data_IF_426393351031
#
_entry.id   IF_426393351031
#
_cell.length_a   1.000
_cell.length_b   1.000
_cell.length_c   1.000
_cell.angle_alpha   90.00
_cell.angle_beta   90.00
_cell.angle_gamma   90.00
#
_symmetry.space_group_name_H-M   'P 1'
#
loop_
_entity.id
_entity.type
_entity.pdbx_description
1 polymer ?
#
# COMPACT_ATOMS: atom_id res chain seq x y z
N UNK A 1 -19.64 37.74 -26.60
CA UNK A 1 -18.70 37.58 -25.57
C UNK A 1 -18.50 35.78 -25.59
N UNK A 2 -17.67 35.22 -25.96
CA UNK A 2 -17.21 33.67 -25.34
C UNK A 2 -16.61 33.33 -24.32
N UNK A 3 -17.52 33.73 -23.27
CA UNK A 3 -16.72 32.64 -21.83
C UNK A 3 -17.07 31.43 -22.05
N UNK A 4 -15.86 30.48 -21.98
CA UNK A 4 -15.67 29.42 -22.14
C UNK A 4 -16.00 28.55 -20.67
N UNK A 5 -16.44 27.69 -20.01
CA UNK A 5 -16.33 27.16 -19.12
C UNK A 5 -15.86 25.77 -19.50
N UNK A 6 -14.70 25.32 -19.43
CA UNK A 6 -13.79 23.89 -19.43
C UNK A 6 -14.76 22.99 -18.45
N UNK A 7 -15.94 22.13 -18.94
CA UNK A 7 -15.22 20.91 -17.94
C UNK A 7 -14.92 20.31 -16.52
N UNK A 8 -16.04 20.38 -15.74
CA UNK A 8 -16.20 18.83 -14.95
C UNK A 8 -15.67 17.56 -16.27
N UNK A 9 -14.64 16.43 -15.62
CA UNK A 9 -14.96 15.42 -15.73
C UNK A 9 -13.77 15.01 -15.47
N UNK A 10 -13.48 14.78 -14.12
CA UNK A 10 -11.87 13.88 -13.60
C UNK A 10 -12.03 12.67 -13.20
N UNK A 11 -13.47 11.75 -13.74
CA UNK A 11 -12.81 10.68 -13.07
C UNK A 11 -11.79 10.00 -14.04
N UNK A 12 -10.81 9.74 -12.98
CA UNK A 12 -9.57 9.24 -12.84
C UNK A 12 -9.12 8.34 -13.98
N UNK A 13 -8.11 8.95 -14.83
CA UNK A 13 -7.40 8.59 -16.22
C UNK A 13 -6.59 7.53 -15.57
N UNK A 14 -6.55 6.87 -16.18
CA UNK A 14 -5.36 5.59 -16.09
C UNK A 14 -4.08 5.81 -15.77
N UNK A 15 -3.05 5.36 -14.96
CA UNK A 15 -1.90 5.82 -15.07
C UNK A 15 -1.39 5.30 -14.04
N UNK A 16 0.28 5.40 -13.42
CA UNK A 16 0.61 5.04 -12.42
C UNK A 16 0.79 6.15 -11.49
N UNK A 17 1.35 5.54 -10.17
CA UNK A 17 1.91 6.94 -9.25
C UNK A 17 3.51 7.40 -10.17
N UNK A 18 3.39 8.90 -9.30
CA UNK A 18 4.51 9.50 -9.68
C UNK A 18 5.82 8.19 -8.73
N UNK A 19 6.53 8.09 -9.11
CA UNK A 19 7.88 7.56 -8.69
C UNK A 19 8.51 8.57 -7.88
N UNK A 20 8.40 9.96 -7.43
CA UNK A 20 8.93 10.92 -6.44
C UNK A 20 8.13 11.13 -5.75
N UNK A 21 6.70 10.90 -6.15
CA UNK A 21 5.35 10.87 -5.54
C UNK A 21 6.04 10.57 -3.57
N UNK A 22 5.46 11.46 -2.83
CA UNK A 22 5.37 11.17 -1.82
C UNK A 22 4.86 9.69 -1.45
N UNK A 23 5.57 8.62 -0.40
CA UNK A 23 5.73 7.25 0.16
C UNK A 23 5.29 6.33 -0.95
N UNK A 24 5.97 6.89 -2.11
CA UNK A 24 5.32 5.89 -3.02
C UNK A 24 6.65 4.76 -3.47
N UNK A 25 6.60 4.02 -3.25
CA UNK A 25 7.55 2.77 -3.25
C UNK A 25 7.62 2.30 -4.40
N UNK A 26 9.11 2.42 -5.11
CA UNK A 26 8.89 1.80 -6.10
C UNK A 26 9.85 0.05 -6.17
N UNK A 27 9.27 -1.39 -6.41
CA UNK A 27 9.34 -2.42 -6.46
C UNK A 27 9.97 -2.38 -7.43
N UNK A 28 10.89 -3.69 -7.05
CA UNK A 28 12.30 -4.13 -8.36
C UNK A 28 12.02 -4.20 -10.22
N UNK A 29 10.45 -4.26 -9.92
CA UNK A 29 9.78 -4.40 -11.22
C UNK A 29 9.70 -3.44 -12.09
N UNK A 30 9.43 -2.32 -11.07
CA UNK A 30 9.08 -1.42 -11.71
C UNK A 30 7.56 -0.71 -11.36
N UNK A 31 7.39 -1.88 -10.72
CA UNK A 31 5.83 -1.65 -9.92
C UNK A 31 6.17 -0.26 -9.19
N UNK A 32 4.68 0.36 -9.06
CA UNK A 32 4.58 1.58 -8.03
C UNK A 32 3.49 1.09 -6.77
N UNK A 33 4.26 1.15 -5.42
CA UNK A 33 2.49 1.11 -5.00
C UNK A 33 3.02 2.41 -3.27
N UNK A 34 2.02 3.26 -3.50
CA UNK A 34 2.00 4.53 -2.20
C UNK A 34 1.32 3.87 -1.02
N UNK A 35 2.32 4.37 0.12
CA UNK A 35 2.30 3.59 1.42
C UNK A 35 1.53 5.12 1.98
N UNK A 36 0.00 4.94 2.85
CA UNK A 36 -0.31 5.86 3.65
C UNK A 36 -0.41 5.53 5.08
N UNK A 37 -0.35 7.08 6.01
CA UNK A 37 -0.92 6.77 6.97
C UNK A 37 -2.38 7.85 6.95
N UNK A 38 -3.79 6.91 7.46
CA UNK A 38 -4.64 7.57 7.57
C UNK A 38 -4.89 9.15 8.28
N UNK A 39 -4.42 8.70 9.31
CA UNK A 39 -4.57 9.98 10.27
C UNK A 39 -3.47 11.06 9.47
N UNK A 40 -2.99 11.09 8.36
CA UNK A 40 -2.68 12.52 7.61
C UNK A 40 -3.65 12.85 6.93
N UNK A 41 -3.76 14.51 6.18
CA UNK A 41 -4.40 14.45 4.76
C UNK A 41 -4.44 13.75 3.63
N UNK A 42 -5.23 13.71 2.87
CA UNK A 42 -4.98 12.94 1.68
C UNK A 42 -3.94 14.09 1.20
N UNK A 43 -2.66 13.80 0.76
CA UNK A 43 -1.63 13.87 -0.39
C UNK A 43 -2.32 14.85 -1.74
N UNK A 44 -1.97 16.10 -1.59
CA UNK A 44 -2.57 16.89 -3.11
C UNK A 44 -1.83 15.75 -4.31
N UNK A 45 -2.91 15.73 -5.46
CA UNK A 45 -2.69 15.29 -6.12
C UNK A 45 -3.39 13.77 -6.43
N UNK A 46 -3.05 13.18 -7.57
CA UNK A 46 -4.28 12.12 -8.14
C UNK A 46 -4.89 11.13 -7.06
N UNK A 47 -5.72 10.35 -6.94
CA UNK A 47 -6.19 9.69 -5.91
C UNK A 47 -5.91 8.14 -6.36
N UNK A 48 -5.96 7.30 -5.29
CA UNK A 48 -5.72 5.80 -5.86
C UNK A 48 -6.88 5.50 -6.71
N UNK A 49 -6.65 4.32 -7.54
CA UNK A 49 -7.64 3.72 -7.95
C UNK A 49 -8.26 2.43 -7.49
N UNK A 50 -7.27 2.39 -6.41
CA UNK A 50 -7.45 1.01 -6.19
C UNK A 50 -6.81 1.52 -4.69
N UNK A 51 -7.49 1.11 -3.21
CA UNK A 51 -6.59 0.86 -2.03
C UNK A 51 -6.75 -0.11 -0.87
N UNK A 52 -5.86 -0.62 -0.41
CA UNK A 52 -6.12 -1.42 0.89
C UNK A 52 -6.21 -0.35 2.16
N UNK A 53 -6.93 -0.55 3.10
CA UNK A 53 -7.40 0.12 4.20
C UNK A 53 -6.73 -1.34 5.53
N UNK A 54 -5.58 -1.54 6.30
CA UNK A 54 -5.10 -2.13 6.92
C UNK A 54 -5.18 -1.87 8.58
N UNK A 55 -6.71 -1.99 8.87
CA UNK A 55 -7.47 -1.42 10.17
C UNK A 55 -7.83 -2.34 10.99
N UNK A 56 -8.23 -1.93 12.27
CA UNK A 56 -8.18 -3.20 13.62
C UNK A 56 -10.35 -2.82 13.65
N UNK A 57 -10.49 -1.70 13.12
CA UNK A 57 -11.94 -1.21 12.69
C UNK A 57 -12.23 -1.20 11.26
N UNK A 58 -13.25 -1.20 10.93
CA UNK A 58 -13.78 -0.78 9.45
C UNK A 58 -13.54 0.61 9.12
N UNK A 59 -13.29 0.57 7.94
CA UNK A 59 -12.96 2.16 7.85
C UNK A 59 -14.51 3.03 7.23
N UNK A 60 -14.49 4.18 7.20
CA UNK A 60 -15.28 4.76 6.38
C UNK A 60 -15.44 4.18 5.15
N UNK A 61 -15.94 4.29 4.38
CA UNK A 61 -16.43 4.48 3.19
C UNK A 61 -15.36 5.81 1.99
N UNK A 62 -14.81 5.30 0.77
CA UNK A 62 -14.23 6.31 0.14
C UNK A 62 -14.36 6.02 -1.01
N UNK A 63 -14.58 7.22 -1.58
CA UNK A 63 -14.56 7.22 -3.15
C UNK A 63 -14.31 6.63 -4.24
N UNK A 64 -13.13 5.80 -4.17
CA UNK A 64 -12.50 5.02 -4.99
C UNK A 64 -12.70 3.09 -4.64
N UNK A 65 -12.03 2.78 -5.23
CA UNK A 65 -12.20 1.05 -4.80
C UNK A 65 -11.41 0.73 -3.80
N UNK A 66 -12.07 -0.03 -2.44
CA UNK A 66 -10.88 -0.02 -1.47
C UNK A 66 -11.31 -1.33 -0.67
N UNK A 67 -10.41 -2.01 -0.39
CA UNK A 67 -10.25 -3.67 0.38
C UNK A 67 -10.34 -3.17 1.53
N UNK A 68 -10.65 -3.48 2.56
CA UNK A 68 -10.53 -3.59 4.60
C UNK A 68 -10.10 -5.17 4.99
N UNK A 69 -8.75 -4.78 5.22
CA UNK A 69 -8.15 -6.35 5.60
C UNK A 69 -7.91 -5.75 7.11
N UNK A 70 -8.57 -6.91 7.81
CA UNK A 70 -8.55 -6.43 9.36
C UNK A 70 -6.82 -6.60 9.90
N UNK A 71 -6.83 -5.64 10.54
CA UNK A 71 -4.78 -5.76 11.01
C UNK A 71 -5.41 -4.78 12.27
N UNK A 72 -5.61 -5.40 13.60
CA UNK A 72 -5.46 -4.65 14.79
C UNK A 72 -3.97 -3.95 15.11
N UNK A 73 -3.97 -2.99 15.73
CA UNK A 73 -2.48 -2.17 15.87
C UNK A 73 -1.47 -3.08 16.44
N UNK A 74 -0.45 -2.89 15.95
CA UNK A 74 0.52 -3.19 16.29
C UNK A 74 0.32 -5.06 16.42
N UNK A 75 -0.29 -5.61 15.92
CA UNK A 75 -0.45 -7.14 15.35
C UNK A 75 0.20 -7.95 14.18
N UNK A 76 -0.36 -8.61 13.74
CA UNK A 76 -0.52 -9.46 12.48
C UNK A 76 -2.04 -9.22 11.90
N UNK A 77 -1.97 -9.70 10.40
CA UNK A 77 -3.22 -9.51 9.92
C UNK A 77 -4.38 -10.85 10.75
N UNK A 78 -5.53 -10.53 11.03
CA UNK A 78 -6.51 -11.73 11.68
C UNK A 78 -6.52 -12.39 10.47
N UNK A 79 -6.25 -12.92 9.63
CA UNK A 79 -6.35 -13.65 8.37
C UNK A 79 -4.74 -14.14 7.44
N UNK A 80 -3.85 -14.54 7.70
CA UNK A 80 -2.78 -14.92 7.17
C UNK A 80 -2.97 -14.98 5.01
N UNK A 81 -4.33 -16.12 4.94
CA UNK A 81 -5.28 -16.80 3.57
C UNK A 81 -5.55 -15.24 2.99
N UNK A 82 -6.27 -14.27 3.82
CA UNK A 82 -7.15 -12.91 3.43
C UNK A 82 -5.68 -12.05 3.12
N UNK A 83 -4.90 -11.74 4.13
CA UNK A 83 -3.85 -11.04 3.80
C UNK A 83 -2.94 -11.47 2.42
N UNK A 84 -2.69 -12.46 1.96
CA UNK A 84 -2.12 -12.98 0.64
C UNK A 84 -3.14 -12.68 -0.22
N UNK A 85 -3.90 -12.96 -0.26
CA UNK A 85 -5.25 -12.84 -1.26
C UNK A 85 -5.02 -11.38 -1.83
N UNK A 86 -4.97 -10.60 -0.78
CA UNK A 86 -5.64 -8.96 -1.07
C UNK A 86 -3.92 -8.37 -1.68
N UNK A 87 -2.59 -8.76 -0.78
CA UNK A 87 -1.62 -8.15 -1.01
C UNK A 87 -0.90 -8.54 -2.62
N UNK A 88 -1.62 -10.07 -3.01
CA UNK A 88 -1.75 -10.39 -4.38
C UNK A 88 -2.01 -9.89 -4.91
N UNK A 89 -3.32 -8.88 -5.03
CA UNK A 89 -4.25 -8.23 -5.29
C UNK A 89 -3.27 -6.80 -6.09
N UNK A 90 -3.37 -6.23 -4.53
CA UNK A 90 -2.37 -5.29 -4.31
C UNK A 90 -1.24 -4.94 -5.46
N UNK A 91 -0.43 -6.12 -5.66
CA UNK A 91 0.90 -5.93 -6.75
C UNK A 91 0.46 -6.43 -8.17
N UNK A 92 -1.06 -7.30 -8.22
CA UNK A 92 -1.12 -7.11 -9.59
C UNK A 92 -1.38 -5.87 -10.32
N UNK A 93 -2.37 -5.43 -9.45
CA UNK A 93 -2.64 -4.23 -9.80
C UNK A 93 -1.76 -3.21 -9.76
N UNK A 94 -0.98 -3.35 -9.54
CA UNK A 94 -0.01 -1.98 -9.45
C UNK A 94 1.08 -1.94 -10.78
N UNK A 95 0.48 -3.12 -11.51
CA UNK A 95 1.47 -2.89 -12.56
C UNK A 95 0.67 -1.89 -13.64
N UNK A 96 -0.51 -1.89 -13.32
CA UNK A 96 -0.97 -0.37 -14.43
C UNK A 96 -1.97 0.45 -13.54
N UNK A 97 -2.45 0.46 -12.36
CA UNK A 97 -2.62 1.32 -11.29
C UNK A 97 -2.01 1.92 -10.49
N UNK A 98 -2.52 3.05 -10.38
CA UNK A 98 -2.33 3.55 -8.97
C UNK A 98 -2.71 2.90 -7.42
N UNK A 99 -2.22 1.79 -7.17
CA UNK A 99 -2.40 1.40 -5.82
C UNK A 99 -2.10 2.16 -4.59
N UNK A 100 -2.77 2.01 -3.68
CA UNK A 100 -2.46 2.42 -2.18
C UNK A 100 -2.55 1.70 -1.36
N UNK A 101 -1.50 1.45 -0.11
CA UNK A 101 -1.95 0.46 1.09
C UNK A 101 -1.91 1.51 2.55
N UNK A 102 -3.00 1.73 3.06
CA UNK A 102 -3.07 2.70 4.14
C UNK A 102 -3.17 2.26 5.94
N UNK A 103 -2.48 2.31 6.67
CA UNK A 103 -2.73 2.70 8.16
C UNK A 103 -3.23 2.99 8.46
N UNK A 104 -3.72 3.71 9.95
CA UNK A 104 -3.50 4.51 10.82
C UNK A 104 -2.30 5.55 10.55
N UNK A 105 -0.90 5.12 10.67
CA UNK A 105 0.35 5.39 10.82
C UNK A 105 1.31 5.51 9.68
N UNK A 106 1.25 4.58 8.89
CA UNK A 106 1.67 4.59 7.42
C UNK A 106 3.21 3.86 7.65
N UNK A 107 3.15 3.36 8.93
CA UNK A 107 4.80 2.98 9.30
C UNK A 107 4.15 1.56 9.28
N UNK A 108 4.11 0.83 10.45
CA UNK A 108 3.47 -0.24 11.08
C UNK A 108 3.36 -1.74 10.10
N UNK A 109 2.33 -1.59 9.69
CA UNK A 109 1.22 -2.07 8.96
C UNK A 109 1.59 -1.91 7.75
N UNK A 110 1.63 -0.67 7.18
CA UNK A 110 1.80 -0.12 5.81
C UNK A 110 2.73 -0.32 5.36
N UNK A 111 4.31 -0.89 6.14
CA UNK A 111 5.72 -1.05 5.97
C UNK A 111 5.52 -2.62 5.91
N UNK A 112 4.76 -3.09 6.93
CA UNK A 112 4.65 -4.83 6.51
C UNK A 112 4.45 -5.17 5.63
N UNK A 113 2.87 -4.75 5.56
CA UNK A 113 2.65 -5.27 3.90
C UNK A 113 3.59 -4.55 2.48
N UNK A 114 4.02 -3.01 2.58
CA UNK A 114 4.87 -3.48 1.40
C UNK A 114 5.96 -4.37 1.36
N UNK A 115 6.56 -4.48 2.61
CA UNK A 115 7.56 -5.58 2.77
C UNK A 115 6.81 -7.07 2.31
N UNK A 116 5.95 -7.04 2.61
CA UNK A 116 5.23 -8.75 1.97
C UNK A 116 5.10 -8.43 0.56
N UNK A 117 4.83 -7.13 -0.09
CA UNK A 117 4.78 -6.69 -1.87
C UNK A 117 6.08 -7.40 -2.23
N UNK A 118 6.67 -6.54 -1.61
CA UNK A 118 8.40 -6.74 -2.02
C UNK A 118 9.12 -8.00 -2.07
N UNK A 119 8.64 -8.96 -0.89
CA UNK A 119 8.80 -10.50 -1.28
C UNK A 119 8.06 -11.01 -2.67
N UNK A 120 7.16 -10.69 -2.56
CA UNK A 120 5.74 -11.47 -3.62
C UNK A 120 6.38 -10.48 -5.50
N UNK A 121 7.40 -9.50 -5.03
CA UNK A 121 8.15 -8.75 -6.23
C UNK A 121 9.54 -9.44 -6.67
N UNK A 122 9.95 -10.66 -5.52
CA UNK A 122 11.35 -11.28 -5.74
C UNK A 122 12.23 -10.85 -4.94
N UNK A 123 11.87 -9.72 -4.31
CA UNK A 123 12.83 -9.84 -2.73
C UNK A 123 13.21 -10.67 -1.88
N UNK A 124 14.39 -11.04 -1.73
CA UNK A 124 14.40 -12.25 -0.44
C UNK A 124 13.60 -11.64 0.72
N UNK A 125 12.84 -12.20 1.56
CA UNK A 125 12.43 -12.38 2.51
C UNK A 125 13.19 -11.63 3.90
N UNK A 126 14.32 -11.89 3.93
CA UNK A 126 15.72 -11.49 5.10
C UNK A 126 15.85 -10.05 4.57
N UNK A 127 16.21 -9.80 3.08
CA UNK A 127 16.10 -8.59 3.10
C UNK A 127 14.73 -7.76 2.55
N UNK A 128 13.68 -7.97 2.48
CA UNK A 128 12.21 -7.00 2.13
C UNK A 128 12.25 -5.96 3.23
N UNK A 129 12.20 -6.32 4.67
CA UNK A 129 12.29 -5.69 5.48
C UNK A 129 13.18 -4.17 5.25
N UNK A 130 14.47 -4.26 5.43
CA UNK A 130 15.62 -3.62 4.61
C UNK A 130 15.42 -2.43 3.93
N UNK A 131 15.48 -3.33 2.69
CA UNK A 131 14.06 -3.02 1.36
C UNK A 131 13.35 -1.79 1.70
N UNK A 132 12.34 -1.58 2.22
CA UNK A 132 11.41 -0.68 2.58
C UNK A 132 11.79 0.14 3.54
N UNK A 133 12.95 -0.25 4.11
CA UNK A 133 13.32 0.85 5.39
C UNK A 133 14.10 2.23 4.44
N UNK A 134 15.26 1.72 3.28
CA UNK A 134 15.56 2.08 2.43
C UNK A 134 14.74 3.19 1.79
N UNK A 135 13.84 2.23 1.08
CA UNK A 135 13.56 2.96 -0.06
C UNK A 135 12.05 4.15 0.00
N UNK A 136 11.54 3.74 1.71
CA UNK A 136 10.20 3.81 1.90
C UNK A 136 9.83 5.15 2.86
N UNK A 137 10.65 4.28 4.39
CA UNK A 137 10.32 4.78 5.51
C UNK A 137 11.63 3.79 6.64
N UNK A 138 12.27 4.84 7.47
CA UNK A 138 13.29 3.96 7.62
C UNK A 138 12.86 3.67 9.31
N UNK A 139 11.72 3.88 9.76
CA UNK A 139 11.31 3.81 10.51
C UNK A 139 9.94 2.76 10.13
N UNK A 140 9.83 1.66 8.83
CA UNK A 140 8.98 0.93 8.56
C UNK A 140 8.94 -0.50 9.05
N UNK A 141 8.09 -1.00 9.60
CA UNK A 141 7.98 -2.61 10.26
C UNK A 141 8.53 -1.90 11.54
N UNK A 142 7.37 -2.24 12.26
CA UNK A 142 7.44 -1.56 14.13
C UNK A 142 7.85 -2.78 14.94
N UNK A 143 7.48 -4.16 14.58
CA UNK A 143 7.80 -4.58 15.72
C UNK A 143 8.50 -5.82 15.32
N UNK A 144 8.90 -7.13 16.56
CA UNK A 144 9.54 -7.81 15.74
C UNK A 144 8.62 -9.48 15.30
N UNK A 145 7.39 -9.16 15.58
CA UNK A 145 6.48 -10.28 14.97
C UNK A 145 6.02 -9.80 13.42
N UNK A 146 5.89 -8.46 13.39
CA UNK A 146 5.67 -8.47 11.85
C UNK A 146 6.91 -8.19 10.92
N UNK A 147 8.56 -8.59 12.16
CA UNK A 147 9.59 -8.69 10.57
C UNK A 147 9.51 -10.41 10.32
N UNK A 148 8.78 -11.39 11.73
CA UNK A 148 9.43 -12.38 11.76
C UNK A 148 7.92 -12.98 10.29
N UNK A 149 6.72 -11.98 10.11
CA UNK A 149 6.01 -12.36 9.41
C UNK A 149 6.05 -12.19 7.86
N UNK A 150 6.63 -11.15 7.92
CA UNK A 150 7.57 -10.93 6.47
C UNK A 150 8.38 -11.88 6.14
N UNK A 151 9.25 -12.59 6.85
CA UNK A 151 10.20 -13.92 6.49
C UNK A 151 9.37 -14.73 6.06
N UNK A 152 7.96 -15.21 6.54
CA UNK A 152 7.70 -16.43 6.02
C UNK A 152 6.35 -15.79 5.10
N UNK A 153 6.87 -15.02 4.71
CA UNK A 153 5.58 -14.48 3.77
C UNK A 153 5.70 -15.30 2.49
N UNK A 154 7.26 -15.90 2.04
CA UNK A 154 7.37 -16.18 0.87
C UNK A 154 6.53 -17.86 0.91
N UNK A 155 6.25 -18.62 1.98
CA UNK A 155 6.44 -19.80 2.36
C UNK A 155 4.91 -20.54 2.39
N UNK A 156 4.19 -19.58 1.71
CA UNK A 156 2.37 -19.89 2.03
C UNK A 156 1.86 -20.21 3.13
N UNK A 157 2.85 -20.06 4.21
CA UNK A 157 2.41 -20.36 5.89
C UNK A 157 2.13 -19.07 6.54
#
# INVERSE_FOLDING_TARGET
MVVGVPTTDGHGVAGLWDPTGTGVLRLPSGRLVRGRGLRRPLPEGPVPAFAVHLLGKRPPEVPWEARWLRWPDFRLPSSHEEARAVLGEVWARAADERVEVACGGGRGRTGTALACLAVLDGVPPERAVDFVRRNYDRRAVETLWQKRYVLRFADGR
#
